data_IF_623107179752
#
_entry.id   IF_623107179752
#
_cell.length_a   1.000
_cell.length_b   1.000
_cell.length_c   1.000
_cell.angle_alpha   90.00
_cell.angle_beta   90.00
_cell.angle_gamma   90.00
#
_symmetry.space_group_name_H-M   'P 1'
#
loop_
_entity.id
_entity.type
_entity.pdbx_description
1 polymer ?
#
# COMPACT_ATOMS: atom_id res chain seq x y z
N UNK A 1 -11.91 2.36 -10.09
CA UNK A 1 -11.30 2.17 -8.96
C UNK A 1 -11.91 2.70 -7.36
N UNK A 2 -12.10 1.91 -6.09
CA UNK A 2 -12.32 2.59 -5.24
C UNK A 2 -10.41 3.05 -4.12
N UNK A 3 -11.32 4.02 -3.15
CA UNK A 3 -10.02 4.88 -2.81
C UNK A 3 -9.74 3.10 -1.34
N UNK A 4 -8.05 3.47 -1.22
CA UNK A 4 -7.94 2.25 -0.31
C UNK A 4 -8.20 3.11 1.28
N UNK A 5 -7.72 4.30 1.06
CA UNK A 5 -7.30 4.67 2.20
C UNK A 5 -7.76 6.41 1.79
N UNK A 6 -8.33 7.48 2.89
CA UNK A 6 -8.06 9.06 2.70
C UNK A 6 -6.92 9.58 4.08
N UNK A 7 -6.49 10.72 3.21
CA UNK A 7 -5.75 11.45 4.95
C UNK A 7 -6.00 12.09 4.55
N UNK A 8 -6.66 13.25 5.54
CA UNK A 8 -6.75 14.43 6.00
C UNK A 8 -5.62 15.23 6.45
N UNK A 9 -4.83 16.13 5.80
CA UNK A 9 -3.83 17.13 6.55
C UNK A 9 -3.89 18.64 6.56
N UNK A 10 -3.92 19.57 7.15
CA UNK A 10 -3.46 20.77 7.52
C UNK A 10 -2.00 20.93 7.22
N UNK A 11 -1.48 21.68 6.42
CA UNK A 11 -0.56 22.53 6.32
C UNK A 11 -0.64 23.94 6.24
N UNK A 12 0.17 24.77 6.76
CA UNK A 12 0.75 26.01 7.17
C UNK A 12 -0.04 26.75 5.78
N UNK A 13 0.01 26.41 4.91
CA UNK A 13 -1.02 27.18 3.57
C UNK A 13 -1.73 26.35 2.96
N UNK A 14 -2.42 25.66 3.37
CA UNK A 14 -3.59 25.03 2.93
C UNK A 14 -4.10 23.70 3.61
N UNK A 15 -6.02 23.38 3.55
CA UNK A 15 -5.95 21.85 4.33
C UNK A 15 -5.94 20.69 2.65
N UNK A 16 -5.80 19.95 2.81
CA UNK A 16 -5.82 18.94 1.78
C UNK A 16 -6.48 17.59 2.30
N UNK A 17 -7.11 17.17 1.52
CA UNK A 17 -7.57 15.55 1.64
C UNK A 17 -7.33 14.32 0.52
N UNK A 18 -6.58 13.63 0.93
CA UNK A 18 -5.49 12.77 -0.22
C UNK A 18 -6.75 11.68 0.11
N UNK A 19 -6.55 11.20 -1.59
CA UNK A 19 -7.22 9.59 -1.41
C UNK A 19 -6.06 8.73 -2.15
N UNK A 20 -5.74 7.83 -1.81
CA UNK A 20 -5.21 6.21 -1.90
C UNK A 20 -5.45 5.38 -2.43
N UNK A 21 -4.95 4.78 -3.88
CA UNK A 21 -5.13 3.75 -4.61
C UNK A 21 -4.03 3.15 -4.48
N UNK A 22 -4.39 1.52 -4.43
CA UNK A 22 -3.32 0.50 -5.02
C UNK A 22 -3.62 -0.35 -6.17
N UNK A 23 -2.84 0.17 -7.23
CA UNK A 23 -2.77 -0.50 -8.46
C UNK A 23 -2.02 -1.53 -8.30
N UNK A 24 -2.60 -2.85 -8.62
CA UNK A 24 -2.03 -4.16 -8.69
C UNK A 24 -1.85 -4.46 -9.93
N UNK A 25 -2.50 -4.04 -11.16
CA UNK A 25 -2.44 -4.87 -12.58
C UNK A 25 -2.39 -3.22 -13.57
N UNK A 26 -1.45 -3.45 -14.20
CA UNK A 26 -1.33 -2.08 -15.09
C UNK A 26 -0.32 -2.89 -16.27
N UNK A 27 -0.43 -2.21 -17.36
CA UNK A 27 0.36 -2.21 -18.75
C UNK A 27 1.20 -1.48 -19.00
N UNK A 28 2.37 -2.67 -19.73
CA UNK A 28 3.86 -2.28 -19.70
C UNK A 28 4.50 -1.37 -18.47
N UNK A 29 6.05 -0.94 -18.37
CA UNK A 29 6.63 -0.18 -17.81
C UNK A 29 6.73 1.03 -17.28
N UNK A 30 6.48 1.57 -15.88
CA UNK A 30 6.23 3.04 -15.37
C UNK A 30 7.43 3.24 -16.13
N UNK A 31 7.44 4.80 -16.44
CA UNK A 31 8.00 5.48 -17.22
C UNK A 31 7.97 7.15 -16.70
N UNK A 32 8.98 7.62 -16.18
CA UNK A 32 9.34 9.26 -15.99
C UNK A 32 8.71 9.87 -17.43
N UNK A 33 7.62 10.61 -17.09
CA UNK A 33 7.14 11.60 -18.44
C UNK A 33 7.65 13.05 -17.96
N UNK A 34 7.60 13.54 -16.86
CA UNK A 34 8.53 15.28 -16.47
C UNK A 34 9.78 14.97 -15.57
N UNK A 35 10.47 14.04 -16.09
CA UNK A 35 11.63 14.24 -15.24
C UNK A 35 12.13 14.00 -14.03
N UNK A 36 11.01 13.25 -13.16
CA UNK A 36 11.42 13.25 -11.94
C UNK A 36 11.86 12.03 -11.91
N UNK A 37 12.88 11.52 -11.30
CA UNK A 37 13.39 10.52 -10.36
C UNK A 37 12.57 9.64 -10.16
N UNK A 38 12.61 8.16 -10.01
CA UNK A 38 11.81 7.41 -9.09
C UNK A 38 12.07 5.92 -9.38
N UNK A 39 11.85 5.43 -8.29
CA UNK A 39 12.33 4.05 -8.18
C UNK A 39 11.41 3.01 -7.43
N UNK A 40 11.58 1.46 -7.45
CA UNK A 40 11.02 0.73 -7.09
C UNK A 40 11.55 0.13 -5.45
N UNK A 41 11.19 0.61 -5.12
CA UNK A 41 11.61 0.37 -3.62
C UNK A 41 10.43 -0.43 -2.53
N UNK A 42 11.42 -1.56 -1.90
CA UNK A 42 10.62 -2.46 -0.06
C UNK A 42 10.47 -1.33 0.72
N UNK A 43 11.97 -1.54 0.93
CA UNK A 43 12.12 -0.28 2.25
C UNK A 43 12.34 1.32 1.96
N UNK A 44 11.30 2.26 1.95
CA UNK A 44 11.63 3.76 1.82
C UNK A 44 12.65 4.17 2.46
N UNK A 45 13.85 4.48 1.57
CA UNK A 45 14.79 5.18 1.56
C UNK A 45 15.49 6.69 0.88
N UNK A 46 14.24 7.28 1.05
CA UNK A 46 14.10 8.75 0.93
C UNK A 46 13.94 9.87 1.62
N UNK A 47 14.40 10.86 1.50
CA UNK A 47 13.89 12.01 2.72
C UNK A 47 14.17 13.65 1.93
N UNK A 48 13.26 14.63 2.22
CA UNK A 48 12.36 14.37 3.12
C UNK A 48 11.26 13.30 2.48
N UNK A 49 10.35 12.92 3.56
CA UNK A 49 8.98 12.94 2.97
C UNK A 49 7.52 13.57 3.49
N UNK A 50 6.46 13.49 2.70
CA UNK A 50 5.57 14.18 3.52
C UNK A 50 4.64 14.11 4.25
N UNK A 51 4.41 14.88 5.56
CA UNK A 51 3.94 14.75 6.79
C UNK A 51 2.89 13.79 6.04
N UNK A 52 2.01 14.31 5.48
CA UNK A 52 0.83 13.47 4.97
C UNK A 52 1.03 12.33 4.72
N UNK A 53 2.09 11.20 4.13
CA UNK A 53 1.96 10.18 3.62
C UNK A 53 3.23 8.99 4.56
N UNK A 54 3.69 9.81 5.62
CA UNK A 54 4.09 9.02 6.88
C UNK A 54 3.66 7.99 7.35
N UNK A 55 2.28 7.96 7.66
CA UNK A 55 1.32 6.62 8.46
C UNK A 55 1.15 5.54 7.13
N UNK A 56 0.99 6.20 6.26
CA UNK A 56 0.84 5.42 4.67
C UNK A 56 2.02 4.38 4.76
N UNK A 57 3.44 4.13 4.75
CA UNK A 57 4.25 3.20 5.12
C UNK A 57 3.70 2.44 6.07
N UNK A 58 3.43 2.71 7.37
CA UNK A 58 3.48 1.54 8.04
C UNK A 58 1.85 0.88 7.71
N UNK A 59 0.90 1.24 7.23
CA UNK A 59 -0.09 0.52 6.09
C UNK A 59 0.20 -0.23 5.22
N UNK A 60 1.14 0.04 4.83
CA UNK A 60 1.84 -0.52 3.40
C UNK A 60 2.41 -1.55 4.00
N UNK A 61 3.28 -1.14 4.55
CA UNK A 61 3.69 -2.59 5.24
C UNK A 61 2.55 -3.64 5.77
N UNK A 62 1.70 -3.05 6.52
CA UNK A 62 0.72 -4.24 6.87
C UNK A 62 0.40 -5.05 6.05
N UNK A 63 -0.06 -4.35 5.03
CA UNK A 63 -0.64 -5.12 3.72
C UNK A 63 0.39 -6.10 3.04
N UNK A 64 1.50 -5.88 2.95
CA UNK A 64 2.64 -6.92 2.61
C UNK A 64 2.71 -7.74 3.15
N UNK A 65 2.53 -7.57 4.55
CA UNK A 65 3.32 -8.63 5.52
C UNK A 65 1.84 -9.21 6.26
N UNK A 66 0.48 -9.17 5.96
CA UNK A 66 -0.42 -9.91 5.84
C UNK A 66 -0.22 -11.30 5.39
N UNK A 67 0.00 -12.14 6.27
CA UNK A 67 -0.06 -13.87 6.83
C UNK A 67 -1.07 -13.91 5.75
N UNK A 68 -0.92 -15.05 4.72
CA UNK A 68 -2.55 -15.25 3.83
C UNK A 68 -3.32 -16.17 5.11
N UNK A 69 -4.58 -15.39 4.85
CA UNK A 69 -5.62 -16.46 6.25
C UNK A 69 -5.47 -17.87 5.89
N UNK A 70 -4.70 -18.60 7.27
CA UNK A 70 -4.97 -20.28 7.03
C UNK A 70 -6.23 -20.70 6.97
N UNK A 71 -6.92 -20.94 5.95
CA UNK A 71 -8.39 -21.66 5.90
C UNK A 71 -8.37 -22.94 6.57
N UNK A 72 -8.46 -23.09 7.87
CA UNK A 72 -8.55 -24.00 8.99
C UNK A 72 -9.67 -25.15 8.38
N UNK A 73 -9.63 -25.82 6.97
CA UNK A 73 -11.03 -26.47 6.68
C UNK A 73 -10.97 -27.88 5.50
N UNK A 74 -9.34 -28.62 6.54
CA UNK A 74 -9.30 -30.06 5.87
C UNK A 74 -8.80 -30.78 7.22
N UNK A 75 -10.29 -30.88 8.23
CA UNK A 75 -9.92 -32.18 8.94
C UNK A 75 -11.07 -33.19 8.10
N UNK A 76 -10.17 -34.56 7.84
CA UNK A 76 -10.43 -35.37 6.75
C UNK A 76 -11.36 -36.73 8.08
N UNK A 77 -12.57 -36.24 8.50
CA UNK A 77 -13.30 -37.41 9.09
C UNK A 77 -12.69 -38.85 8.09
N UNK A 78 -12.39 -39.39 8.77
CA UNK A 78 -12.27 -40.82 8.47
C UNK A 78 -11.32 -41.97 9.25
N UNK A 79 -11.57 -42.20 10.55
CA UNK A 79 -10.85 -43.71 11.01
C UNK A 79 -12.55 -44.45 12.04
N UNK A 80 -13.42 -44.34 11.13
CA UNK A 80 -14.11 -45.87 11.33
C UNK A 80 -13.70 -46.91 10.77
N UNK A 81 -12.53 -47.42 11.74
CA UNK A 81 -12.50 -49.01 10.61
C UNK A 81 -11.64 -49.28 12.30
#
# INVERSE_FOLDING_TARGET
>A
ADAWCGVEHVYEHAHVRLHFFISRAWTGEPQSLEGQAFAWQGTVGVAPLLPATIPLLAWLDQLRCAAPEYVSDLAPERAAN
#
